data_IF_334658057791
#
_entry.id   IF_334658057791
#
_cell.length_a   1.000
_cell.length_b   1.000
_cell.length_c   1.000
_cell.angle_alpha   90.00
_cell.angle_beta   90.00
_cell.angle_gamma   90.00
#
_symmetry.space_group_name_H-M   'P 1'
#
loop_
_entity.id
_entity.type
_entity.pdbx_description
1 polymer ?
#
# COMPACT_ATOMS: atom_id res chain seq x y z
N UNK A 1 16.95 -30.90 26.83
CA UNK A 1 16.01 -30.25 26.21
C UNK A 1 16.37 -28.22 26.19
N UNK A 2 16.43 -27.65 25.16
CA UNK A 2 16.71 -26.74 24.98
C UNK A 2 16.74 -26.08 23.47
N UNK A 3 15.25 -25.92 22.11
CA UNK A 3 15.32 -25.70 20.74
C UNK A 3 16.16 -24.80 21.01
N UNK A 4 17.09 -24.83 19.64
CA UNK A 4 17.58 -24.01 19.05
C UNK A 4 16.32 -22.66 18.47
N UNK A 5 16.20 -21.46 18.74
CA UNK A 5 15.59 -20.93 18.03
C UNK A 5 16.23 -20.36 16.67
N UNK A 6 15.51 -21.22 15.38
CA UNK A 6 16.11 -20.80 14.01
C UNK A 6 15.86 -19.02 13.79
N UNK A 7 17.16 -18.93 13.92
CA UNK A 7 16.98 -17.62 13.22
C UNK A 7 16.96 -17.53 11.69
N UNK A 8 16.34 -17.17 11.31
CA UNK A 8 15.80 -16.94 9.62
C UNK A 8 17.36 -16.16 9.14
N UNK A 9 18.45 -16.72 8.39
CA UNK A 9 18.82 -16.08 7.60
C UNK A 9 18.47 -15.31 6.32
N UNK A 10 18.55 -13.94 6.33
CA UNK A 10 17.83 -13.22 5.42
C UNK A 10 17.40 -11.99 5.89
N UNK A 11 18.15 -11.16 6.37
CA UNK A 11 18.30 -9.57 6.48
C UNK A 11 19.21 -9.10 4.92
N UNK A 12 17.90 -9.39 4.16
CA UNK A 12 18.43 -8.24 3.05
C UNK A 12 18.26 -7.14 3.21
N UNK A 13 19.34 -6.35 3.24
CA UNK A 13 19.10 -4.57 3.92
C UNK A 13 17.87 -4.06 3.27
N UNK A 14 16.70 -4.35 3.82
CA UNK A 14 15.60 -4.21 2.92
C UNK A 14 15.29 -2.33 3.33
N UNK A 15 15.55 -1.80 2.29
CA UNK A 15 16.02 -0.44 2.15
C UNK A 15 14.38 0.26 2.44
N UNK A 16 14.15 0.91 3.26
CA UNK A 16 12.75 1.26 3.24
C UNK A 16 12.79 3.04 2.08
N UNK A 17 11.46 1.97 1.14
CA UNK A 17 11.89 3.49 0.04
C UNK A 17 10.58 4.38 0.52
N UNK A 18 9.77 4.33 1.02
CA UNK A 18 8.60 5.00 2.00
C UNK A 18 9.13 5.76 3.27
N UNK A 19 9.04 5.00 3.77
CA UNK A 19 9.31 4.86 5.46
C UNK A 19 9.21 3.29 6.08
N UNK A 20 10.09 3.36 7.30
CA UNK A 20 10.12 1.98 7.97
C UNK A 20 8.98 0.94 8.45
N UNK A 21 7.34 2.15 8.67
CA UNK A 21 6.74 1.57 9.02
C UNK A 21 5.39 1.38 8.18
N UNK A 22 5.88 0.99 7.29
CA UNK A 22 4.64 0.31 6.15
C UNK A 22 6.27 -0.83 5.64
N UNK A 23 7.14 -1.05 6.73
CA UNK A 23 7.85 -3.12 6.40
C UNK A 23 7.61 -3.76 7.60
N UNK A 24 6.80 -4.62 6.82
CA UNK A 24 6.20 -6.01 8.06
C UNK A 24 7.72 -7.50 7.70
N UNK A 25 7.72 -7.80 9.05
CA UNK A 25 8.90 -8.87 9.14
C UNK A 25 8.49 -10.21 8.47
N UNK A 26 6.98 -10.06 7.89
CA UNK A 26 6.52 -11.29 7.10
C UNK A 26 5.66 -10.64 6.02
N UNK A 27 5.34 -11.35 4.89
CA UNK A 27 5.21 -11.33 3.58
C UNK A 27 3.70 -10.90 3.78
N UNK A 28 3.02 -9.98 2.98
CA UNK A 28 1.59 -9.30 3.44
C UNK A 28 1.14 -9.60 1.92
N UNK A 29 0.03 -10.47 1.76
CA UNK A 29 -1.14 -10.73 0.37
C UNK A 29 -1.84 -9.40 0.20
N UNK A 30 -1.46 -8.30 -0.71
CA UNK A 30 -2.44 -7.22 -0.58
C UNK A 30 -3.24 -7.80 -2.22
N UNK A 31 -4.39 -7.23 -1.62
CA UNK A 31 -5.60 -6.86 -2.68
C UNK A 31 -6.10 -5.83 -2.91
N UNK A 32 -6.31 -5.73 -4.63
CA UNK A 32 -7.06 -4.65 -5.03
C UNK A 32 -8.85 -4.78 -4.96
N UNK A 33 -9.19 -3.85 -4.24
CA UNK A 33 -11.21 -4.03 -4.34
C UNK A 33 -11.60 -2.74 -5.01
N UNK A 34 -12.10 -3.10 -6.16
CA UNK A 34 -12.59 -2.21 -6.85
C UNK A 34 -14.29 -1.59 -6.17
N UNK A 35 -14.57 -0.83 -5.58
CA UNK A 35 -16.13 -0.79 -5.21
C UNK A 35 -16.96 -0.43 -6.46
N UNK A 36 -17.73 -1.49 -6.92
CA UNK A 36 -18.38 -1.03 -8.56
C UNK A 36 -19.89 0.35 -8.32
N UNK A 37 -19.90 0.78 -7.14
CA UNK A 37 -20.82 1.70 -7.39
C UNK A 37 -20.30 3.66 -6.96
N UNK A 38 -19.05 3.13 -7.27
CA UNK A 38 -18.10 4.73 -6.98
C UNK A 38 -16.89 4.91 -8.18
N UNK A 39 -17.15 4.18 -8.84
CA UNK A 39 -16.33 4.24 -9.83
C UNK A 39 -15.91 5.56 -10.63
N UNK A 40 -15.63 6.81 -10.01
CA UNK A 40 -14.93 8.11 -10.47
C UNK A 40 -13.46 7.72 -10.68
N UNK A 41 -12.85 7.74 -12.03
CA UNK A 41 -11.38 7.69 -12.10
C UNK A 41 -10.37 7.47 -11.10
N UNK A 42 -10.59 6.07 -11.34
CA UNK A 42 -9.70 5.17 -10.95
C UNK A 42 -9.58 5.45 -9.19
N UNK A 43 -10.38 5.13 -8.28
CA UNK A 43 -10.28 5.54 -6.80
C UNK A 43 -10.53 3.82 -6.48
N UNK A 44 -9.12 3.54 -6.03
CA UNK A 44 -10.16 1.79 -5.09
C UNK A 44 -9.04 1.94 -3.76
N UNK A 45 -9.24 0.74 -3.26
CA UNK A 45 -8.68 0.24 -2.11
C UNK A 45 -7.86 -0.86 -2.05
N UNK A 46 -6.59 -0.76 -1.29
CA UNK A 46 -6.03 -2.09 -1.22
C UNK A 46 -5.83 -2.59 0.08
N UNK A 47 -6.36 -3.53 0.19
CA UNK A 47 -6.30 -4.83 1.58
C UNK A 47 -5.02 -6.08 1.72
N UNK A 48 -5.70 -6.05 2.95
CA UNK A 48 -5.22 -7.75 2.87
C UNK A 48 -6.24 -8.81 2.63
N UNK A 49 -5.53 -9.80 2.68
CA UNK A 49 -6.14 -11.02 3.05
C UNK A 49 -7.38 -11.59 3.56
N UNK A 50 -7.58 -10.37 4.80
CA UNK A 50 -8.63 -10.58 5.92
C UNK A 50 -9.57 -9.40 5.58
N UNK A 51 -9.24 -8.72 4.67
CA UNK A 51 -9.99 -7.68 4.20
C UNK A 51 -10.08 -6.27 4.85
N UNK A 52 -8.50 -6.03 6.10
CA UNK A 52 -8.36 -5.27 6.54
C UNK A 52 -7.57 -4.04 5.50
N UNK A 53 -8.35 -2.89 5.19
CA UNK A 53 -7.77 -1.79 4.23
C UNK A 53 -6.49 -1.13 4.98
N UNK A 54 -5.37 -1.27 3.88
CA UNK A 54 -3.93 -1.39 4.26
C UNK A 54 -3.70 0.26 3.80
N UNK A 55 -4.40 0.30 2.25
CA UNK A 55 -4.62 1.47 1.56
C UNK A 55 -5.63 2.06 0.67
N UNK A 56 -5.76 3.55 0.54
CA UNK A 56 -6.65 3.71 -0.41
C UNK A 56 -5.99 5.24 -1.41
N UNK A 57 -6.42 4.35 -2.27
CA UNK A 57 -5.73 5.21 -3.95
C UNK A 57 -7.08 6.04 -4.27
N UNK A 58 -6.48 7.36 -4.59
CA UNK A 58 -7.41 8.24 -4.92
C UNK A 58 -7.01 8.97 -6.44
N UNK A 59 -7.81 9.51 -7.47
CA UNK A 59 -7.21 9.96 -8.48
C UNK A 59 -7.78 11.39 -8.62
N UNK A 60 -6.65 12.17 -9.04
CA UNK A 60 -6.77 13.56 -8.50
C UNK A 60 -7.41 13.84 -10.10
N UNK A 61 -9.23 14.29 -10.36
CA UNK A 61 -9.85 14.63 -11.62
C UNK A 61 -9.50 15.58 -11.79
N UNK A 62 -8.70 17.18 -10.72
CA UNK A 62 -8.60 18.07 -11.48
C UNK A 62 -7.28 18.89 -12.59
N UNK A 63 -6.59 17.82 -12.75
CA UNK A 63 -5.16 18.28 -13.66
C UNK A 63 -5.71 17.51 -14.96
N UNK A 64 -6.06 17.95 -16.03
CA UNK A 64 -5.92 17.95 -17.56
C UNK A 64 -4.39 17.58 -17.83
N UNK A 65 -3.64 17.86 -17.32
CA UNK A 65 -2.21 17.77 -17.69
C UNK A 65 -1.07 16.23 -17.41
N UNK A 66 -1.70 15.50 -16.04
CA UNK A 66 -1.04 14.34 -15.88
C UNK A 66 -2.08 13.72 -14.93
N UNK A 67 -1.68 12.26 -15.08
CA UNK A 67 -1.93 11.27 -14.18
C UNK A 67 -2.04 10.98 -13.26
N UNK A 68 -2.31 11.95 -12.51
CA UNK A 68 -1.78 11.71 -10.88
C UNK A 68 -2.46 10.97 -10.11
N UNK A 69 -2.06 10.42 -9.16
CA UNK A 69 -3.00 9.65 -7.90
C UNK A 69 -2.07 9.86 -6.71
N UNK A 70 -3.27 9.93 -5.36
CA UNK A 70 -2.65 9.79 -3.69
C UNK A 70 -3.03 8.46 -3.24
N UNK A 71 -1.53 8.06 -2.90
CA UNK A 71 -2.09 6.97 -2.04
C UNK A 71 -1.65 7.06 -0.90
N UNK A 72 -3.16 6.99 -0.29
CA UNK A 72 -3.54 7.42 1.37
C UNK A 72 -3.15 5.85 2.26
N UNK A 73 -3.28 6.40 3.91
CA UNK A 73 -2.90 5.35 4.66
C UNK A 73 -4.59 4.75 5.14
N UNK A 74 -4.62 3.95 5.96
CA UNK A 74 -6.03 3.44 6.43
C UNK A 74 -7.00 4.86 6.70
N UNK A 75 -6.12 5.91 7.43
CA UNK A 75 -7.15 6.81 8.25
C UNK A 75 -7.35 8.22 6.92
N UNK A 76 -6.97 7.97 5.37
CA UNK A 76 -7.14 9.19 5.10
C UNK A 76 -6.12 9.89 4.27
N UNK A 77 -4.64 9.82 5.58
CA UNK A 77 -3.41 10.57 5.31
C UNK A 77 -3.21 10.06 4.50
N UNK A 78 -2.13 11.58 3.21
CA UNK A 78 -1.33 11.04 2.12
C UNK A 78 -0.29 10.65 2.80
N UNK A 79 0.13 9.63 1.69
CA UNK A 79 1.88 8.75 1.79
C UNK A 79 2.28 9.51 0.69
N UNK A 80 1.99 9.46 -0.46
CA UNK A 80 2.50 9.70 -1.47
C UNK A 80 1.72 10.45 -2.74
N UNK A 81 2.23 11.30 -3.96
CA UNK A 81 1.37 11.15 -4.98
C UNK A 81 2.42 10.37 -6.28
N UNK A 82 1.81 9.56 -6.89
CA UNK A 82 2.36 9.10 -8.08
C UNK A 82 1.60 9.89 -9.38
N UNK A 83 2.42 9.98 -10.50
CA UNK A 83 2.43 10.91 -11.52
C UNK A 83 2.76 10.30 -12.61
N UNK A 84 2.08 10.15 -13.87
CA UNK A 84 2.61 9.73 -15.19
C UNK A 84 3.83 10.99 -15.66
N UNK A 85 4.95 10.11 -15.72
CA UNK A 85 6.02 10.88 -16.73
C UNK A 85 5.37 11.41 -17.79
#
# INVERSE_FOLDING_TARGET
MASAGSSFPGSTNSLSVIGPQYCTPYPIDLRIVKKVMTISDGNFVVTDSAGNILFKVKGVLLTFIHQRRHLLDAAGIPIVTLQSK
#
